data_IF_416325850133
#
_entry.id   IF_416325850133
#
_cell.length_a   1.000
_cell.length_b   1.000
_cell.length_c   1.000
_cell.angle_alpha   90.00
_cell.angle_beta   90.00
_cell.angle_gamma   90.00
#
_symmetry.space_group_name_H-M   'P 1'
#
loop_
_entity.id
_entity.type
_entity.pdbx_description
1 polymer ?
#
# COMPACT_ATOMS: atom_id res chain seq x y z
N UNK A 1 -7.45 -18.25 26.10
CA UNK A 1 -7.73 -18.28 25.37
C UNK A 1 -6.83 -17.72 23.77
N UNK A 2 -6.19 -18.33 22.86
CA UNK A 2 -5.07 -18.06 21.93
C UNK A 2 -6.06 -16.68 21.35
N UNK A 3 -4.97 -15.66 21.01
CA UNK A 3 -5.36 -14.27 20.02
C UNK A 3 -6.15 -15.19 18.79
N UNK A 4 -5.18 -15.89 18.09
CA UNK A 4 -5.81 -16.69 16.82
C UNK A 4 -7.59 -17.27 17.46
N UNK A 5 -8.09 -17.78 18.21
CA UNK A 5 -9.04 -18.09 18.90
C UNK A 5 -10.11 -17.33 18.53
N UNK A 6 -9.97 -15.77 19.10
CA UNK A 6 -10.41 -14.97 20.19
C UNK A 6 -10.46 -14.09 18.11
N UNK A 7 -9.89 -14.22 17.67
CA UNK A 7 -9.78 -12.95 16.33
C UNK A 7 -10.71 -14.85 15.08
N UNK A 8 -10.68 -15.77 15.22
CA UNK A 8 -11.54 -16.84 14.54
C UNK A 8 -12.78 -16.71 15.16
N UNK A 9 -13.42 -16.55 16.38
CA UNK A 9 -14.62 -16.52 17.11
C UNK A 9 -15.42 -15.30 16.30
N UNK A 10 -14.31 -13.98 16.59
CA UNK A 10 -15.21 -12.48 16.01
C UNK A 10 -15.67 -12.97 14.71
N UNK A 11 -14.84 -13.21 13.69
CA UNK A 11 -14.66 -13.58 12.27
C UNK A 11 -16.04 -14.49 12.01
N UNK A 12 -15.82 -15.75 12.57
CA UNK A 12 -17.43 -16.40 13.08
C UNK A 12 -18.66 -16.10 13.21
N UNK A 13 -18.61 -15.44 13.88
CA UNK A 13 -19.56 -14.74 15.07
C UNK A 13 -20.14 -13.57 13.19
N UNK A 14 -19.44 -12.79 12.92
CA UNK A 14 -19.53 -11.79 12.01
C UNK A 14 -20.11 -12.45 10.81
N UNK A 15 -19.35 -13.80 9.97
CA UNK A 15 -19.57 -14.28 9.14
C UNK A 15 -21.10 -15.28 9.50
N UNK A 16 -21.23 -15.53 10.35
CA UNK A 16 -22.78 -16.39 11.50
C UNK A 16 -23.92 -15.17 10.89
N UNK A 17 -23.33 -14.41 11.64
CA UNK A 17 -24.27 -12.70 11.57
C UNK A 17 -24.63 -12.38 9.63
N UNK A 18 -23.98 -12.64 9.06
CA UNK A 18 -24.34 -11.93 7.25
C UNK A 18 -25.33 -13.58 6.92
N UNK A 19 -25.31 -14.71 7.46
CA UNK A 19 -25.90 -16.12 6.98
C UNK A 19 -27.32 -15.52 7.38
N UNK A 20 -27.77 -15.62 8.84
CA UNK A 20 -28.75 -15.39 9.57
C UNK A 20 -29.71 -14.34 9.12
N UNK A 21 -29.43 -13.56 9.11
CA UNK A 21 -29.80 -11.95 9.01
C UNK A 21 -30.57 -11.30 7.71
N UNK A 22 -31.56 -10.52 7.71
CA UNK A 22 -31.74 -9.98 6.40
C UNK A 22 -31.16 -8.46 6.50
N UNK A 23 -30.87 -7.89 5.39
CA UNK A 23 -29.83 -6.45 5.57
C UNK A 23 -29.95 -5.49 6.33
N UNK A 24 -31.45 -5.46 6.78
CA UNK A 24 -31.30 -4.54 8.05
C UNK A 24 -30.92 -4.91 9.18
N UNK A 25 -30.99 -6.17 9.34
CA UNK A 25 -30.47 -6.71 10.94
C UNK A 25 -28.59 -6.79 10.93
N UNK A 26 -28.16 -6.45 9.43
CA UNK A 26 -26.68 -6.46 9.20
C UNK A 26 -26.08 -4.89 9.88
N UNK A 27 -27.29 -3.79 9.50
CA UNK A 27 -27.02 -2.44 9.91
C UNK A 27 -26.77 -2.49 11.35
N UNK A 28 -27.83 -2.86 12.06
CA UNK A 28 -27.93 -2.99 13.26
C UNK A 28 -27.13 -3.58 14.24
N UNK A 29 -26.52 -4.52 13.71
CA UNK A 29 -25.16 -5.64 14.35
C UNK A 29 -24.23 -4.96 14.49
N UNK A 30 -24.09 -4.37 12.91
CA UNK A 30 -22.88 -3.20 12.95
C UNK A 30 -22.84 -1.74 13.98
N UNK A 31 -23.75 -1.59 14.02
CA UNK A 31 -23.89 -0.21 14.81
C UNK A 31 -23.81 -0.42 17.05
N UNK A 32 -24.11 -1.90 16.64
CA UNK A 32 -24.19 -2.37 18.20
C UNK A 32 -22.70 -2.98 18.62
N UNK A 33 -22.19 -4.02 17.63
CA UNK A 33 -20.63 -3.93 17.57
C UNK A 33 -19.95 -3.14 17.75
N UNK A 34 -19.97 -1.48 16.87
CA UNK A 34 -19.14 -0.54 16.93
C UNK A 34 -19.45 -0.09 18.60
N UNK A 35 -20.74 -0.15 18.86
CA UNK A 35 -20.82 0.89 20.26
C UNK A 35 -20.37 -0.12 21.21
N UNK A 36 -20.14 -1.61 21.58
CA UNK A 36 -19.58 -2.38 21.95
C UNK A 36 -18.34 -2.11 21.90
N UNK A 37 -17.53 -2.38 20.58
CA UNK A 37 -15.89 -1.99 20.93
C UNK A 37 -15.52 -0.95 21.20
N UNK A 38 -16.61 0.44 21.07
CA UNK A 38 -15.97 1.75 21.29
C UNK A 38 -16.01 1.84 23.47
N UNK A 39 -17.06 1.09 23.60
CA UNK A 39 -16.93 1.18 25.23
C UNK A 39 -15.78 0.29 25.61
N UNK A 40 -15.69 -0.88 25.17
CA UNK A 40 -15.01 -2.03 26.02
C UNK A 40 -13.24 -1.37 25.44
N UNK A 41 -13.02 -1.13 24.58
CA UNK A 41 -11.97 -0.40 24.49
C UNK A 41 -11.23 0.64 25.31
N UNK A 42 -12.13 1.71 25.48
CA UNK A 42 -12.10 2.51 26.84
C UNK A 42 -11.69 1.88 28.02
N UNK A 43 -12.18 0.60 28.39
CA UNK A 43 -11.77 -0.13 29.98
C UNK A 43 -10.61 -0.98 29.47
N UNK A 44 -10.62 -1.53 28.15
CA UNK A 44 -9.08 -2.42 28.30
C UNK A 44 -7.92 -2.39 28.89
N UNK A 45 -7.30 -1.08 28.76
CA UNK A 45 -6.14 -0.81 29.32
C UNK A 45 -6.15 -0.87 30.60
N UNK A 46 -7.11 -0.15 31.30
CA UNK A 46 -7.54 -0.81 32.94
C UNK A 46 -7.55 -2.02 33.06
N UNK A 47 -8.37 -3.09 32.21
CA UNK A 47 -8.17 -4.23 32.35
C UNK A 47 -6.87 -5.25 32.29
N UNK A 48 -6.52 -4.61 31.75
CA UNK A 48 -5.06 -5.28 30.83
C UNK A 48 -3.72 -4.59 32.05
N UNK A 49 -3.76 -3.78 32.40
CA UNK A 49 -3.22 -3.33 33.99
C UNK A 49 -4.04 -4.36 35.21
N UNK A 50 -4.72 -4.52 35.36
CA UNK A 50 -4.97 -5.43 36.65
C UNK A 50 -4.41 -6.60 36.12
N UNK A 51 -4.41 -7.05 35.00
CA UNK A 51 -4.18 -8.25 34.32
C UNK A 51 -2.88 -8.82 34.74
N UNK A 52 -1.87 -7.60 35.16
CA UNK A 52 -0.24 -7.59 35.16
C UNK A 52 0.26 -7.32 34.20
N UNK A 53 -0.95 -6.82 33.18
CA UNK A 53 0.38 -6.63 31.71
C UNK A 53 1.06 -5.12 32.37
N UNK A 54 2.44 -5.08 31.33
CA UNK A 54 3.09 -3.65 31.43
C UNK A 54 2.61 -3.02 30.42
N UNK A 55 2.92 -1.89 30.74
CA UNK A 55 1.78 -0.38 29.82
C UNK A 55 2.27 -0.77 28.28
N UNK A 56 3.52 -1.23 27.98
CA UNK A 56 4.13 -1.13 26.62
C UNK A 56 3.28 -2.71 26.01
N UNK A 57 3.36 -3.66 26.68
CA UNK A 57 2.34 -5.05 26.61
C UNK A 57 0.66 -4.27 25.87
N UNK A 58 0.14 -3.85 27.00
CA UNK A 58 -0.97 -2.97 26.58
C UNK A 58 -1.36 -2.20 25.26
N UNK A 59 -0.38 -1.80 25.33
CA UNK A 59 -0.61 -0.48 23.79
C UNK A 59 0.00 -1.24 22.80
N UNK A 60 0.84 -2.44 22.83
CA UNK A 60 0.66 -3.42 21.96
C UNK A 60 -0.20 -4.12 21.10
N UNK A 61 -0.88 -4.48 22.40
CA UNK A 61 -1.89 -4.83 22.30
C UNK A 61 -3.18 -3.96 21.47
N UNK A 62 -3.33 -3.34 22.26
CA UNK A 62 -4.61 -2.52 21.61
C UNK A 62 -4.15 -1.93 20.41
N UNK A 63 -2.69 -1.91 20.22
CA UNK A 63 -2.44 -1.31 18.20
C UNK A 63 -2.70 -2.53 17.65
N UNK A 64 -2.91 -4.08 18.37
CA UNK A 64 -3.23 -4.59 17.28
C UNK A 64 -4.50 -5.56 17.08
N UNK A 65 -5.33 -5.33 18.03
CA UNK A 65 -6.66 -5.07 18.00
C UNK A 65 -7.69 -4.04 17.47
N UNK A 66 -7.09 -2.68 17.19
CA UNK A 66 -7.60 -1.89 16.58
C UNK A 66 -6.93 -2.61 14.69
N UNK A 67 -5.97 -2.84 14.70
CA UNK A 67 -6.49 -3.18 13.42
C UNK A 67 -6.94 -4.33 12.96
N UNK A 68 -7.04 -5.39 13.87
CA UNK A 68 -7.69 -6.59 13.01
C UNK A 68 -9.60 -6.38 13.45
N UNK A 69 -10.09 -5.55 14.71
CA UNK A 69 -10.72 -4.61 14.47
C UNK A 69 -10.98 -4.13 12.98
N UNK A 70 -10.58 -3.35 12.92
CA UNK A 70 -10.71 -2.44 11.79
C UNK A 70 -10.65 -3.25 10.60
N UNK A 71 -10.34 -4.18 10.06
CA UNK A 71 -9.78 -4.76 8.83
C UNK A 71 -11.32 -5.90 8.75
N UNK A 72 -12.03 -6.74 10.28
CA UNK A 72 -13.34 -7.35 10.24
C UNK A 72 -14.25 -6.70 9.74
N UNK A 73 -14.67 -5.31 10.11
CA UNK A 73 -15.48 -4.41 10.06
C UNK A 73 -15.66 -3.47 8.79
N UNK A 74 -14.40 -3.54 8.12
CA UNK A 74 -14.50 -3.11 6.75
C UNK A 74 -14.75 -4.20 5.79
N UNK A 75 -14.41 -5.89 5.85
CA UNK A 75 -14.67 -6.48 5.00
C UNK A 75 -16.45 -6.61 5.32
N UNK A 76 -16.80 -6.30 6.38
CA UNK A 76 -18.35 -6.64 7.07
C UNK A 76 -18.97 -5.73 6.59
N UNK A 77 -18.48 -4.43 6.35
CA UNK A 77 -19.19 -3.21 5.35
C UNK A 77 -19.13 -3.46 4.49
N UNK A 78 -18.27 -3.92 3.41
CA UNK A 78 -18.22 -4.12 1.96
C UNK A 78 -19.75 -5.33 1.70
N UNK A 79 -19.89 -6.27 2.39
CA UNK A 79 -21.28 -7.05 2.23
C UNK A 79 -22.53 -6.37 2.43
N UNK A 80 -22.98 -4.76 3.06
CA UNK A 80 -23.95 -4.23 3.27
C UNK A 80 -24.23 -3.30 1.69
N UNK A 81 -25.08 -3.49 1.72
CA UNK A 81 -25.76 -2.28 1.00
C UNK A 81 -25.78 -1.40 1.47
N UNK A 82 -25.09 0.14 0.24
CA UNK A 82 -25.10 0.89 0.55
C UNK A 82 -26.11 1.93 1.27
N UNK A 83 -27.24 1.81 0.53
CA UNK A 83 -28.45 2.63 0.87
C UNK A 83 -29.16 2.21 1.96
N UNK A 84 -28.45 1.25 2.57
CA UNK A 84 -29.31 0.61 3.76
C UNK A 84 -27.96 1.34 5.29
N UNK A 85 -27.20 1.80 4.66
CA UNK A 85 -25.79 2.21 5.75
C UNK A 85 -26.33 3.66 6.00
N UNK A 86 -26.82 3.97 7.07
CA UNK A 86 -27.13 4.71 8.10
C UNK A 86 -25.68 5.68 8.10
N UNK A 87 -24.90 6.65 7.70
CA UNK A 87 -23.31 7.07 7.84
C UNK A 87 -23.84 8.11 9.07
N UNK A 88 -24.60 8.73 9.34
CA UNK A 88 -25.10 9.72 11.07
C UNK A 88 -24.96 8.62 12.06
N UNK A 89 -25.68 6.94 12.07
CA UNK A 89 -25.32 6.23 13.04
C UNK A 89 -24.06 5.66 12.93
N UNK A 90 -23.40 5.27 11.88
CA UNK A 90 -21.93 4.84 11.87
C UNK A 90 -20.86 5.88 12.23
N UNK A 91 -21.14 7.01 12.26
CA UNK A 91 -20.54 7.85 12.83
C UNK A 91 -20.51 7.91 14.51
N UNK A 92 -21.76 8.33 14.73
CA UNK A 92 -22.50 8.17 16.13
C UNK A 92 -21.77 7.05 16.72
N UNK A 93 -21.76 5.39 16.39
CA UNK A 93 -21.67 4.42 17.19
C UNK A 93 -20.01 4.06 16.89
N UNK A 94 -19.48 4.12 15.72
CA UNK A 94 -17.76 3.99 15.73
C UNK A 94 -17.40 4.57 16.69
N UNK A 95 -16.14 3.64 17.04
CA UNK A 95 -14.84 4.33 17.77
C UNK A 95 -14.18 5.77 16.80
N UNK A 96 -13.91 6.62 17.22
CA UNK A 96 -13.53 7.66 16.46
C UNK A 96 -12.21 7.31 15.90
N UNK A 97 -10.93 7.07 16.48
CA UNK A 97 -10.12 5.78 16.03
C UNK A 97 -10.51 5.52 14.22
N UNK A 98 -11.51 4.55 14.32
CA UNK A 98 -11.85 3.62 13.47
C UNK A 98 -12.17 4.24 12.53
N UNK A 99 -13.06 5.49 12.36
CA UNK A 99 -13.71 6.10 11.79
C UNK A 99 -13.26 6.23 10.11
N UNK A 100 -11.99 6.27 9.41
CA UNK A 100 -11.38 6.42 8.66
C UNK A 100 -11.50 5.35 7.73
N UNK A 101 -11.03 3.98 8.86
CA UNK A 101 -11.04 2.55 8.22
C UNK A 101 -12.40 2.45 7.82
N UNK A 102 -13.46 2.47 8.28
CA UNK A 102 -14.92 2.34 7.68
C UNK A 102 -15.14 3.16 6.66
N UNK A 103 -14.59 4.29 6.55
CA UNK A 103 -15.06 5.08 5.28
C UNK A 103 -14.09 4.89 3.78
N UNK A 104 -13.24 4.13 3.86
CA UNK A 104 -12.27 3.47 3.45
C UNK A 104 -12.59 2.40 2.37
N UNK A 105 -12.98 2.22 1.04
CA UNK A 105 -12.91 3.26 0.08
C UNK A 105 -14.05 4.53 0.25
N UNK A 106 -13.88 5.46 -0.47
CA UNK A 106 -14.58 6.59 -0.45
C UNK A 106 -15.69 6.17 -1.50
N UNK A 107 -16.14 5.50 -2.16
CA UNK A 107 -17.24 4.81 -2.87
C UNK A 107 -18.54 4.90 -2.16
N UNK A 108 -18.21 4.18 -0.77
CA UNK A 108 -19.89 4.67 0.53
C UNK A 108 -19.73 5.87 0.63
N UNK A 109 -19.19 7.38 0.06
CA UNK A 109 -19.89 8.27 0.48
C UNK A 109 -20.26 9.03 -0.57
N UNK A 110 -21.69 9.86 -0.54
CA UNK A 110 -22.20 10.37 -1.58
C UNK A 110 -22.61 11.51 -0.93
N UNK A 111 -21.95 12.70 -1.52
CA UNK A 111 -21.83 14.03 -1.41
C UNK A 111 -23.28 14.62 -2.35
N UNK A 112 -23.98 15.84 -2.00
CA UNK A 112 -24.05 16.39 -0.23
C UNK A 112 -24.24 15.44 0.77
N UNK A 113 -24.82 14.54 0.72
CA UNK A 113 -25.44 14.06 1.78
C UNK A 113 -25.33 13.56 2.58
N UNK A 114 -23.99 13.13 2.76
CA UNK A 114 -22.87 12.57 3.98
C UNK A 114 -22.01 13.62 4.82
N UNK A 115 -22.18 14.64 3.99
CA UNK A 115 -21.14 16.19 4.08
C UNK A 115 -20.93 16.36 5.33
N UNK A 116 -22.35 16.47 6.75
CA UNK A 116 -22.08 16.44 8.40
C UNK A 116 -21.50 15.57 8.78
N UNK A 117 -21.66 14.39 7.93
CA UNK A 117 -21.32 13.32 8.97
C UNK A 117 -19.39 13.30 8.63
N UNK A 118 -19.07 13.77 7.57
CA UNK A 118 -17.74 13.99 6.92
C UNK A 118 -16.68 14.75 7.96
N UNK A 119 -17.80 16.59 7.99
CA UNK A 119 -17.51 17.58 8.63
C UNK A 119 -16.78 16.88 9.95
N UNK A 120 -17.92 15.89 10.66
CA UNK A 120 -17.45 15.56 12.52
C UNK A 120 -16.21 15.04 12.11
N UNK A 121 -16.11 13.75 11.51
CA UNK A 121 -14.32 12.62 11.04
C UNK A 121 -13.62 13.42 10.72
N UNK A 122 -13.54 14.54 10.21
CA UNK A 122 -12.54 15.70 9.77
C UNK A 122 -12.04 16.66 10.58
N UNK A 123 -12.67 17.07 11.34
CA UNK A 123 -12.35 18.26 12.48
C UNK A 123 -12.21 17.62 14.05
N UNK A 124 -12.46 16.47 14.13
CA UNK A 124 -11.64 15.88 15.64
C UNK A 124 -10.54 15.93 15.18
N UNK A 125 -9.63 16.33 16.39
CA UNK A 125 -8.23 16.79 16.43
C UNK A 125 -7.52 15.57 16.73
N UNK A 126 -7.99 14.51 17.58
CA UNK A 126 -7.53 13.39 18.29
C UNK A 126 -7.33 12.40 16.93
N UNK A 127 -8.18 12.77 16.03
CA UNK A 127 -7.10 11.62 14.69
C UNK A 127 -6.35 12.02 14.25
N UNK A 128 -5.86 13.45 14.07
CA UNK A 128 -4.82 13.81 13.72
C UNK A 128 -3.14 13.68 14.38
N UNK A 129 -3.82 13.14 15.95
CA UNK A 129 -2.31 12.57 16.95
C UNK A 129 -1.35 11.74 16.85
N UNK A 130 -2.26 10.79 15.83
CA UNK A 130 -1.64 9.20 15.62
C UNK A 130 -0.65 9.19 14.51
N UNK A 131 0.10 10.65 14.37
CA UNK A 131 1.28 10.65 13.26
C UNK A 131 1.21 10.77 12.03
N UNK A 132 0.90 11.95 11.21
CA UNK A 132 1.38 11.97 9.73
C UNK A 132 1.94 11.07 9.21
N UNK A 133 2.14 9.73 9.41
CA UNK A 133 3.16 8.65 8.74
C UNK A 133 2.56 8.18 7.27
N UNK A 134 2.52 6.94 7.12
CA UNK A 134 1.21 6.37 6.63
C UNK A 134 0.20 6.96 6.38
N UNK A 135 -0.96 7.23 6.98
CA UNK A 135 -1.99 8.06 6.79
C UNK A 135 -2.21 9.75 6.42
N UNK A 136 -0.90 10.27 6.08
CA UNK A 136 -1.42 11.88 5.07
C UNK A 136 -1.94 11.53 4.00
N UNK A 137 -0.51 10.81 3.34
CA UNK A 137 -1.36 10.63 1.87
C UNK A 137 -2.34 9.54 1.86
N UNK A 138 -2.31 8.29 2.22
CA UNK A 138 -3.54 7.84 2.39
C UNK A 138 -4.95 8.79 2.38
N UNK A 139 -5.11 9.68 3.54
CA UNK A 139 -6.35 10.92 3.52
C UNK A 139 -6.54 11.82 2.55
N UNK A 140 -5.09 12.26 1.72
CA UNK A 140 -4.95 13.07 0.62
C UNK A 140 -5.80 12.28 -0.46
N UNK A 141 -5.42 10.95 -0.38
CA UNK A 141 -5.87 10.03 -1.68
C UNK A 141 -7.24 10.17 -1.42
N UNK A 142 -7.75 9.86 -0.22
CA UNK A 142 -9.37 9.34 0.22
C UNK A 142 -9.77 10.68 -0.39
N UNK A 143 -9.50 11.78 0.50
CA UNK A 143 -10.19 12.97 -0.28
C UNK A 143 -10.43 13.42 -1.69
N UNK A 144 -8.85 13.22 -2.51
CA UNK A 144 -9.32 12.95 -3.82
C UNK A 144 -10.49 11.98 -4.74
N UNK A 145 -10.31 11.12 -4.32
CA UNK A 145 -11.12 10.42 -4.56
C UNK A 145 -12.99 10.48 -4.32
N UNK A 146 -12.97 11.20 -3.28
CA UNK A 146 -14.09 11.76 -3.36
C UNK A 146 -14.73 12.86 -4.14
N UNK A 147 -13.90 13.48 -4.82
CA UNK A 147 -14.27 14.46 -6.25
C UNK A 147 -15.12 14.54 -6.74
N UNK A 148 -16.65 15.21 -6.59
CA UNK A 148 -17.35 14.59 -7.89
C UNK A 148 -17.40 14.74 -8.86
N UNK A 149 -17.55 13.82 -10.22
CA UNK A 149 -17.20 13.24 -11.07
C UNK A 149 -18.16 14.19 -12.29
N UNK A 150 -19.47 14.58 -11.58
CA UNK A 150 -20.54 15.78 -12.36
C UNK A 150 -20.56 16.77 -11.64
N UNK A 151 -21.01 18.02 -12.45
CA UNK A 151 -20.83 19.34 -11.64
C UNK A 151 -22.09 19.64 -11.40
N UNK A 152 -22.65 18.63 -10.41
CA UNK A 152 -23.56 19.07 -9.22
C UNK A 152 -22.72 19.99 -8.35
N UNK A 153 -23.51 21.09 -8.14
CA UNK A 153 -23.07 22.37 -7.72
C UNK A 153 -22.53 22.15 -6.60
N UNK A 154 -24.08 21.67 -5.93
CA UNK A 154 -23.83 21.30 -4.63
C UNK A 154 -23.46 20.20 -3.90
N UNK A 155 -22.70 19.34 -4.41
CA UNK A 155 -21.95 18.47 -4.35
C UNK A 155 -20.39 18.81 -4.39
N UNK A 156 -20.35 19.98 -5.03
CA UNK A 156 -18.72 20.43 -5.45
C UNK A 156 -18.37 21.48 -4.14
N UNK A 157 -19.42 22.42 -3.64
CA UNK A 157 -19.25 23.01 -2.56
C UNK A 157 -19.22 22.27 -1.08
N UNK A 158 -20.49 20.92 -1.47
CA UNK A 158 -19.48 20.44 -0.09
C UNK A 158 -18.34 19.83 -0.03
N UNK A 159 -17.64 19.13 -1.43
CA UNK A 159 -16.33 18.86 -1.57
C UNK A 159 -15.49 19.75 -1.51
N UNK A 160 -15.68 21.27 -1.73
CA UNK A 160 -14.90 22.30 -1.51
C UNK A 160 -14.32 21.78 -0.08
N UNK A 161 -15.24 22.68 0.68
CA UNK A 161 -15.68 22.85 2.14
C UNK A 161 -15.19 21.39 2.77
N UNK A 162 -14.93 20.21 2.92
CA UNK A 162 -14.25 19.33 3.65
C UNK A 162 -12.74 19.34 2.67
N UNK A 163 -12.61 19.53 1.82
CA UNK A 163 -10.97 20.20 1.58
C UNK A 163 -10.30 21.49 2.32
N UNK A 164 -11.33 22.69 3.02
CA UNK A 164 -11.18 23.36 3.34
C UNK A 164 -11.04 23.22 5.37
N UNK A 165 -11.69 21.75 5.61
CA UNK A 165 -11.71 21.46 6.79
C UNK A 165 -10.21 20.73 6.97
N UNK A 166 -10.02 20.10 5.88
CA UNK A 166 -8.82 19.03 5.76
C UNK A 166 -7.48 19.80 6.36
N UNK A 167 -7.57 20.59 5.48
CA UNK A 167 -6.02 22.14 5.01
C UNK A 167 -6.60 22.77 7.06
N UNK A 168 -7.53 23.21 7.29
CA UNK A 168 -7.24 23.76 8.69
C UNK A 168 -6.71 22.81 9.52
N UNK A 169 -7.51 21.52 9.89
CA UNK A 169 -7.19 20.50 10.41
C UNK A 169 -5.29 19.79 10.69
N UNK A 170 -5.18 19.97 9.18
CA UNK A 170 -3.58 19.99 9.15
C UNK A 170 -2.88 21.14 9.29
N UNK A 171 -2.94 22.37 9.69
CA UNK A 171 -2.48 23.87 9.78
C UNK A 171 -2.82 23.41 11.20
N UNK A 172 -3.59 23.31 11.97
CA UNK A 172 -3.89 23.29 13.42
C UNK A 172 -3.09 22.40 14.40
N UNK A 173 -2.55 21.43 13.51
CA UNK A 173 -1.73 19.91 14.02
C UNK A 173 -0.45 20.27 13.86
N UNK A 174 0.09 21.02 12.65
CA UNK A 174 1.46 21.61 12.44
C UNK A 174 1.74 22.67 13.89
N UNK A 175 0.72 23.77 13.90
CA UNK A 175 0.93 24.76 14.87
C UNK A 175 1.12 23.76 16.54
N UNK A 176 0.29 22.60 16.91
CA UNK A 176 0.57 22.05 17.79
C UNK A 176 2.19 21.41 17.64
N UNK A 177 3.15 21.28 16.46
CA UNK A 177 4.34 20.58 16.87
C UNK A 177 4.20 18.84 16.36
N UNK A 178 3.12 18.65 16.36
CA UNK A 178 2.94 17.39 15.21
C UNK A 178 3.94 17.45 13.59
N UNK A 179 5.26 16.78 13.62
CA UNK A 179 5.80 16.88 12.15
C UNK A 179 5.43 14.79 12.13
N UNK A 180 5.51 15.55 10.44
CA UNK A 180 4.92 14.32 9.40
C UNK A 180 6.42 13.41 9.47
N UNK A 181 5.66 12.12 9.47
CA UNK A 181 7.14 10.75 9.70
C UNK A 181 7.71 10.46 8.85
N UNK A 182 9.07 11.26 8.64
CA UNK A 182 10.20 10.99 8.14
C UNK A 182 10.27 9.85 6.35
N UNK A 183 9.24 9.45 5.75
CA UNK A 183 9.31 9.16 4.79
C UNK A 183 8.81 9.89 3.55
N UNK A 184 8.25 10.88 3.72
CA UNK A 184 7.80 11.72 2.58
C UNK A 184 8.84 12.70 2.41
N UNK A 185 8.48 12.65 0.89
CA UNK A 185 9.34 13.79 -0.09
C UNK A 185 9.57 14.99 0.72
N UNK A 186 10.91 15.83 0.15
CA UNK A 186 11.13 17.09 1.20
C UNK A 186 9.82 18.25 0.82
N UNK A 187 9.65 19.36 1.61
CA UNK A 187 8.44 19.66 1.89
C UNK A 187 8.00 20.53 0.63
N UNK A 188 8.76 20.61 0.04
CA UNK A 188 8.49 21.36 -1.86
C UNK A 188 7.44 20.45 -2.39
N UNK A 189 8.43 19.45 -2.55
CA UNK A 189 7.72 18.12 -3.25
C UNK A 189 5.91 17.40 -3.02
N UNK A 190 6.20 17.64 -1.73
CA UNK A 190 4.99 17.38 -0.85
C UNK A 190 3.41 18.33 -0.90
N UNK A 191 4.34 19.74 -1.10
CA UNK A 191 3.12 20.79 -1.32
C UNK A 191 2.84 20.38 -3.04
N UNK A 192 4.05 20.37 -3.69
CA UNK A 192 3.94 20.26 -5.06
C UNK A 192 2.44 18.72 -5.35
N UNK A 193 2.67 17.71 -4.62
CA UNK A 193 1.84 16.85 -4.60
C UNK A 193 0.01 17.07 -4.18
N UNK A 194 0.38 17.78 -2.94
CA UNK A 194 -1.06 18.52 -2.09
C UNK A 194 -1.86 19.55 -2.89
N UNK A 195 -0.79 20.40 -4.02
CA UNK A 195 -1.28 21.46 -5.35
C UNK A 195 -1.90 20.52 -6.38
N UNK A 196 -1.21 19.10 -6.80
CA UNK A 196 -1.40 18.62 -8.14
C UNK A 196 -2.16 17.73 -7.69
N UNK A 197 -2.93 16.89 -6.38
CA UNK A 197 -3.67 16.34 -5.67
C UNK A 197 -4.98 17.35 -5.84
N UNK A 198 -5.22 18.60 -5.44
CA UNK A 198 -6.14 19.46 -5.15
C UNK A 198 -6.43 20.58 -6.85
N UNK A 199 -5.76 19.68 -7.65
CA UNK A 199 -5.84 20.74 -9.43
C UNK A 199 -6.85 22.23 -9.42
N UNK A 200 -5.97 22.65 -8.86
CA UNK A 200 -6.50 24.56 -9.00
C UNK A 200 -7.05 25.16 -8.47
N UNK A 201 -6.91 25.41 -7.11
CA UNK A 201 -7.08 25.88 -6.05
C UNK A 201 -5.86 26.48 -5.57
N UNK A 202 -6.10 27.91 -5.14
CA UNK A 202 -5.26 28.25 -4.37
C UNK A 202 -5.23 28.11 -2.69
N UNK A 203 -4.23 27.43 -2.70
CA UNK A 203 -3.86 27.50 -1.26
C UNK A 203 -3.77 28.41 -0.16
N UNK A 204 -4.81 28.19 0.37
CA UNK A 204 -5.04 29.51 1.66
C UNK A 204 -4.11 29.84 2.51
N UNK A 205 -3.26 30.93 1.90
CA UNK A 205 -2.53 31.48 2.69
C UNK A 205 -1.71 31.28 4.06
N UNK A 206 -2.55 30.91 4.89
CA UNK A 206 -1.88 30.34 6.19
C UNK A 206 -1.32 29.63 6.06
N UNK A 207 -1.63 28.40 5.02
CA UNK A 207 -1.81 27.35 5.06
C UNK A 207 -0.15 27.22 3.96
N UNK A 208 -0.18 28.01 3.38
CA UNK A 208 1.39 27.98 2.51
C UNK A 208 2.91 28.41 3.72
N UNK A 209 2.03 29.42 4.48
CA UNK A 209 2.73 30.24 5.81
C UNK A 209 3.08 29.66 6.63
N UNK A 210 2.18 28.51 7.26
CA UNK A 210 2.80 27.16 7.84
C UNK A 210 3.42 26.50 7.50
N UNK A 211 3.05 25.46 6.22
CA UNK A 211 4.04 24.94 5.68
C UNK A 211 5.46 25.99 4.95
N UNK A 212 5.78 26.64 5.04
CA UNK A 212 6.68 27.54 4.46
C UNK A 212 7.79 27.48 6.55
N UNK A 213 6.89 27.92 7.47
CA UNK A 213 7.19 28.06 8.45
C UNK A 213 7.54 26.73 9.83
N UNK A 214 7.46 25.71 8.94
CA UNK A 214 7.99 24.46 9.38
C UNK A 214 9.67 24.32 9.20
N UNK A 215 10.27 24.60 10.32
CA UNK A 215 11.49 24.37 10.06
C UNK A 215 12.31 22.90 9.47
N UNK A 216 12.35 23.47 8.32
CA UNK A 216 13.96 22.35 7.54
C UNK A 216 14.79 22.07 8.64
N UNK A 217 14.75 21.42 9.53
CA UNK A 217 15.57 20.78 10.31
C UNK A 217 16.57 19.91 9.91
N UNK A 218 17.36 20.30 8.99
CA UNK A 218 18.63 19.87 9.15
C UNK A 218 19.56 20.20 9.83
N UNK A 219 18.82 20.58 10.94
CA UNK A 219 20.06 21.01 12.13
C UNK A 219 20.62 19.91 13.09
N UNK A 220 22.20 19.89 12.81
CA UNK A 220 23.11 18.78 13.03
C UNK A 220 23.00 18.72 15.36
N UNK A 221 23.16 17.65 15.41
CA UNK A 221 22.89 16.98 16.81
C UNK A 221 24.05 17.42 17.75
N UNK A 222 23.44 18.65 18.48
CA UNK A 222 24.23 19.02 19.71
C UNK A 222 23.44 18.08 20.39
N UNK A 223 24.28 17.28 21.33
CA UNK A 223 23.58 16.22 22.39
C UNK A 223 24.27 16.52 23.52
N UNK A 224 22.91 17.12 24.84
CA UNK A 224 23.78 16.78 25.56
C UNK A 224 23.86 15.38 26.16
N UNK A 225 25.02 15.20 27.21
CA UNK A 225 25.63 14.11 27.34
C UNK A 225 24.72 13.08 28.61
N UNK A 226 24.86 11.95 28.11
CA UNK A 226 24.14 10.97 29.08
C UNK A 226 24.57 10.17 28.03
N UNK A 227 25.64 8.73 28.34
CA UNK A 227 25.64 7.56 27.51
C UNK A 227 24.83 6.42 27.51
N UNK A 228 24.79 5.84 25.81
CA UNK A 228 23.97 4.65 25.77
C UNK A 228 24.60 4.73 24.31
N UNK A 229 25.61 3.06 24.52
CA UNK A 229 25.72 2.55 23.52
C UNK A 229 25.08 2.20 22.29
N UNK A 230 24.61 3.37 21.49
CA UNK A 230 23.57 3.43 20.18
C UNK A 230 23.91 3.90 19.03
N UNK A 231 25.02 4.28 19.21
CA UNK A 231 25.47 5.48 17.83
C UNK A 231 26.69 5.28 16.88
N UNK A 232 26.47 3.52 16.82
CA UNK A 232 27.85 3.65 15.53
C UNK A 232 26.80 3.29 14.43
N UNK A 233 25.42 2.87 14.38
CA UNK A 233 24.78 2.43 13.43
C UNK A 233 24.68 3.56 12.17
N UNK A 234 25.01 5.08 12.08
CA UNK A 234 24.37 5.52 11.03
C UNK A 234 25.36 6.45 10.03
N UNK A 235 27.08 6.12 10.36
CA UNK A 235 27.96 6.66 9.42
C UNK A 235 28.24 5.97 8.14
N UNK A 236 27.49 4.66 8.07
CA UNK A 236 28.01 3.53 6.55
C UNK A 236 26.98 3.47 5.75
N UNK A 237 26.15 4.04 6.02
CA UNK A 237 25.12 4.12 4.39
C UNK A 237 25.98 5.07 3.05
N UNK A 238 26.16 4.10 2.54
CA UNK A 238 26.37 4.69 1.06
C UNK A 238 25.65 6.18 0.59
N UNK A 239 25.96 7.37 0.59
CA UNK A 239 25.36 9.06 -0.15
C UNK A 239 25.38 8.26 -1.85
N UNK A 240 23.66 8.41 -1.69
CA UNK A 240 23.05 7.41 -2.98
C UNK A 240 23.30 8.52 -4.08
N UNK A 241 23.75 10.11 -3.79
CA UNK A 241 23.38 11.18 -4.46
C UNK A 241 24.49 11.59 -5.42
N UNK A 242 26.04 10.90 -5.15
CA UNK A 242 26.78 10.59 -6.23
C UNK A 242 26.66 9.71 -7.32
N UNK A 243 25.68 8.82 -7.22
CA UNK A 243 25.75 7.52 -8.32
C UNK A 243 24.02 8.15 -9.06
N UNK A 244 24.80 7.88 -10.56
CA UNK A 244 23.68 8.66 -11.56
C UNK A 244 22.23 7.61 -11.67
N UNK A 245 21.49 8.27 -11.94
CA UNK A 245 20.16 7.60 -12.01
C UNK A 245 20.48 6.63 -12.88
N UNK A 246 19.69 5.31 -13.03
CA UNK A 246 19.73 4.41 -14.03
C UNK A 246 18.33 4.39 -14.74
N UNK A 247 18.49 4.76 -15.93
CA UNK A 247 17.30 5.13 -16.85
C UNK A 247 17.60 3.56 -17.61
N UNK A 248 15.41 3.29 -18.08
CA UNK A 248 15.41 2.36 -19.18
C UNK A 248 16.33 2.60 -20.68
N UNK A 249 16.90 1.64 -21.20
CA UNK A 249 17.73 2.22 -22.40
C UNK A 249 16.61 1.74 -23.56
N UNK A 250 16.75 2.31 -24.79
CA UNK A 250 16.09 2.66 -25.90
C UNK A 250 16.13 1.80 -26.35
N UNK A 251 16.41 0.68 -26.54
CA UNK A 251 17.37 -0.83 -26.63
C UNK A 251 16.08 -1.67 -25.72
N UNK A 252 15.42 -0.94 -24.86
CA UNK A 252 14.84 -2.44 -24.29
C UNK A 252 13.22 -1.71 -24.68
N UNK A 253 12.25 -3.25 -24.67
CA UNK A 253 11.36 -3.16 -24.99
C UNK A 253 10.10 -2.76 -24.02
N UNK A 254 9.09 -2.27 -23.82
CA UNK A 254 7.93 -2.25 -22.91
C UNK A 254 6.66 -2.82 -23.46
N UNK A 255 6.06 -3.51 -22.76
CA UNK A 255 4.78 -4.08 -23.68
C UNK A 255 3.73 -4.30 -22.47
N UNK A 256 2.65 -3.46 -22.75
CA UNK A 256 1.49 -3.30 -21.38
C UNK A 256 0.68 -4.87 -22.26
N UNK A 257 0.02 -5.66 -21.02
CA UNK A 257 -0.92 -7.07 -21.02
C UNK A 257 -1.75 -6.63 -19.96
N UNK A 258 -3.17 -6.13 -20.54
CA UNK A 258 -4.20 -6.07 -20.04
C UNK A 258 -5.49 -7.41 -20.83
N UNK A 259 -5.09 -7.62 -21.28
CA UNK A 259 -6.12 -8.90 -22.15
C UNK A 259 -5.44 -10.59 -22.37
N UNK A 260 -6.02 -11.56 -22.43
CA UNK A 260 -5.89 -12.99 -22.73
C UNK A 260 -5.37 -12.89 -23.93
N UNK A 261 -5.66 -11.88 -24.89
CA UNK A 261 -4.59 -11.98 -26.27
C UNK A 261 -3.44 -10.91 -26.32
N UNK A 262 -3.96 -10.63 -25.74
CA UNK A 262 -2.07 -9.42 -25.39
C UNK A 262 -1.03 -10.58 -24.88
N UNK A 263 -1.48 -11.68 -23.80
CA UNK A 263 -0.82 -12.12 -23.12
C UNK A 263 -0.59 -13.14 -23.90
N UNK A 264 -1.51 -14.00 -25.29
CA UNK A 264 -1.06 -14.71 -25.75
C UNK A 264 0.26 -14.10 -26.98
N UNK A 265 0.15 -12.68 -26.96
CA UNK A 265 1.46 -12.36 -27.96
C UNK A 265 2.41 -12.19 -27.00
N UNK A 266 2.45 -11.77 -25.68
CA UNK A 266 3.61 -11.74 -24.83
C UNK A 266 4.39 -13.14 -24.79
N UNK A 267 3.69 -14.45 -24.76
CA UNK A 267 3.18 -15.36 -24.15
C UNK A 267 4.91 -16.31 -24.96
N UNK A 268 4.94 -16.16 -26.34
CA UNK A 268 6.19 -16.92 -27.37
C UNK A 268 7.34 -16.34 -26.48
N UNK A 269 7.67 -15.37 -26.28
CA UNK A 269 8.94 -14.48 -25.67
C UNK A 269 9.18 -14.76 -24.61
N UNK A 270 7.94 -14.94 -23.64
CA UNK A 270 8.08 -15.09 -21.92
C UNK A 270 8.57 -17.07 -22.21
N UNK A 271 8.12 -17.62 -22.66
CA UNK A 271 7.59 -19.50 -23.10
C UNK A 271 9.46 -19.83 -23.27
N UNK A 272 10.27 -18.93 -23.99
CA UNK A 272 11.59 -18.63 -24.53
C UNK A 272 12.99 -18.62 -23.45
N UNK A 273 12.81 -17.85 -22.69
CA UNK A 273 13.09 -17.49 -21.60
C UNK A 273 13.61 -18.55 -20.67
N UNK A 274 15.06 -18.54 -20.19
CA UNK A 274 15.37 -19.75 -18.90
C UNK A 274 15.53 -18.77 -17.62
N UNK A 275 15.92 -17.54 -17.84
CA UNK A 275 15.79 -16.80 -16.32
C UNK A 275 14.20 -15.82 -17.13
N UNK A 276 13.84 -15.16 -15.60
CA UNK A 276 12.74 -14.08 -16.25
C UNK A 276 13.11 -13.42 -14.46
N UNK A 277 12.90 -12.12 -14.43
CA UNK A 277 12.67 -10.95 -13.67
C UNK A 277 11.24 -10.77 -12.82
N UNK A 278 11.06 -10.70 -11.81
CA UNK A 278 9.40 -10.53 -11.39
C UNK A 278 9.42 -9.51 -10.49
N UNK A 279 8.55 -8.41 -10.40
CA UNK A 279 7.75 -7.39 -9.52
C UNK A 279 7.18 -7.19 -9.76
N UNK A 280 6.31 -6.62 -8.26
CA UNK A 280 4.80 -6.19 -8.11
C UNK A 280 4.76 -4.80 -7.70
N UNK A 281 3.74 -4.14 -8.13
CA UNK A 281 2.85 -3.07 -8.15
C UNK A 281 1.59 -3.37 -7.02
N UNK A 282 1.55 -2.93 -5.83
CA UNK A 282 -0.39 -3.25 -5.54
C UNK A 282 -1.14 -1.73 -4.85
N UNK A 283 -2.11 -1.80 -4.79
CA UNK A 283 -3.25 -1.19 -4.10
C UNK A 283 -3.65 -1.37 -2.26
N UNK A 284 -4.38 -0.68 -2.80
CA UNK A 284 -4.96 -0.56 -0.99
C UNK A 284 -5.70 -1.85 -0.69
N UNK A 285 -6.56 -2.17 -1.59
CA UNK A 285 -6.89 -3.35 -2.05
C UNK A 285 -7.38 -4.59 -2.20
N UNK A 286 -7.71 -5.47 -1.36
CA UNK A 286 -6.76 -7.09 -1.73
C UNK A 286 -7.22 -7.90 -2.32
N UNK A 287 -6.99 -7.51 -3.63
CA UNK A 287 -7.07 -8.63 -4.78
C UNK A 287 -5.85 -8.88 -5.48
N UNK A 288 -5.09 -8.83 -4.68
CA UNK A 288 -3.43 -9.53 -4.90
C UNK A 288 -2.75 -7.58 -5.41
N UNK A 289 -1.54 -7.86 -6.55
CA UNK A 289 -1.20 -6.98 -7.00
C UNK A 289 -2.04 -6.35 -7.65
N UNK A 290 -1.58 -5.04 -8.52
CA UNK A 290 -2.52 -3.73 -9.48
C UNK A 290 -1.61 -3.95 -10.28
N UNK A 291 -0.75 -4.67 -10.62
CA UNK A 291 0.52 -4.34 -11.74
C UNK A 291 1.50 -5.97 -11.49
N UNK A 292 1.95 -6.37 -12.53
CA UNK A 292 2.73 -7.93 -12.12
C UNK A 292 3.85 -7.16 -13.70
N UNK A 293 4.88 -7.03 -13.09
CA UNK A 293 6.13 -6.61 -14.01
C UNK A 293 7.01 -8.00 -14.52
N UNK A 294 7.39 -8.55 -15.50
CA UNK A 294 8.10 -9.42 -16.14
C UNK A 294 9.07 -9.06 -16.97
N UNK A 295 10.13 -9.52 -16.38
CA UNK A 295 11.42 -8.89 -17.65
C UNK A 295 12.17 -10.10 -17.61
N UNK A 296 12.38 -10.23 -19.28
CA UNK A 296 13.19 -11.31 -19.95
C UNK A 296 14.28 -10.83 -20.58
N UNK A 297 15.32 -11.54 -20.65
CA UNK A 297 16.65 -10.99 -21.50
C UNK A 297 17.82 -11.39 -21.08
N UNK A 298 18.98 -11.01 -21.72
CA UNK A 298 20.48 -10.92 -21.63
C UNK A 298 20.99 -9.93 -20.70
N UNK A 299 20.31 -9.66 -19.14
CA UNK A 299 20.77 -8.12 -18.66
C UNK A 299 19.75 -6.66 -19.39
N UNK A 300 19.91 -5.54 -18.86
CA UNK A 300 18.93 -4.33 -19.02
C UNK A 300 19.06 -4.05 -20.62
N UNK A 301 19.94 -4.12 -21.29
CA UNK A 301 20.09 -3.48 -22.43
C UNK A 301 18.94 -4.48 -23.31
N UNK A 302 19.13 -5.85 -22.96
CA UNK A 302 18.33 -7.15 -23.93
C UNK A 302 16.98 -7.06 -23.48
N UNK A 303 16.88 -6.22 -22.36
CA UNK A 303 15.60 -6.78 -21.28
C UNK A 303 14.02 -6.10 -22.34
N UNK A 304 13.13 -7.06 -22.57
CA UNK A 304 11.79 -7.21 -22.74
C UNK A 304 11.04 -7.31 -21.77
N UNK A 305 9.90 -6.45 -21.42
CA UNK A 305 9.29 -5.96 -20.04
C UNK A 305 7.99 -6.03 -20.69
N UNK A 306 7.19 -6.54 -19.55
CA UNK A 306 5.77 -6.72 -19.72
C UNK A 306 5.17 -6.36 -18.47
N UNK A 307 4.18 -5.18 -18.56
CA UNK A 307 3.55 -4.87 -17.28
C UNK A 307 1.96 -5.35 -17.42
N UNK A 308 1.83 -5.94 -16.71
CA UNK A 308 0.89 -7.27 -16.89
C UNK A 308 -0.16 -6.28 -15.78
N UNK A 309 -1.60 -5.87 -16.16
CA UNK A 309 -2.53 -5.25 -15.46
C UNK A 309 -3.47 -6.38 -14.98
N UNK A 310 -3.43 -6.53 -13.62
CA UNK A 310 -4.26 -7.18 -12.76
C UNK A 310 -5.63 -6.46 -12.39
N UNK A 311 -5.09 -5.17 -12.25
CA UNK A 311 -7.02 -4.13 -11.76
C UNK A 311 -7.77 -4.52 -12.85
N UNK A 312 -7.67 -4.30 -13.69
CA UNK A 312 -9.05 -4.25 -15.23
C UNK A 312 -8.68 -5.28 -15.58
N UNK A 313 -7.51 -6.01 -16.06
CA UNK A 313 -7.57 -7.30 -16.39
C UNK A 313 -8.65 -7.92 -16.29
N UNK A 314 -9.04 -9.12 -17.28
CA UNK A 314 -9.90 -9.71 -17.40
C UNK A 314 -9.50 -11.06 -15.93
N UNK A 315 -10.54 -11.74 -15.27
CA UNK A 315 -10.23 -13.00 -14.29
C UNK A 315 -8.69 -14.18 -15.22
N UNK A 316 -9.39 -14.27 -16.41
CA UNK A 316 -8.62 -15.12 -17.33
C UNK A 316 -7.20 -14.91 -17.54
N UNK A 317 -6.93 -13.63 -17.25
CA UNK A 317 -5.06 -13.01 -18.04
C UNK A 317 -4.01 -13.51 -16.48
N UNK A 318 -5.16 -13.08 -14.97
CA UNK A 318 -4.82 -13.33 -13.87
C UNK A 318 -4.07 -15.02 -13.99
N UNK A 319 -5.37 -15.73 -14.27
CA UNK A 319 -5.00 -17.52 -14.70
C UNK A 319 -3.91 -17.73 -15.61
N UNK A 320 -3.71 -17.06 -16.78
CA UNK A 320 -2.88 -17.08 -17.57
C UNK A 320 -1.52 -17.15 -16.59
N UNK A 321 -1.42 -15.60 -16.19
CA UNK A 321 -0.25 -15.19 -15.51
C UNK A 321 0.09 -16.54 -14.18
N UNK A 322 -0.83 -16.41 -13.62
CA UNK A 322 -0.24 -17.99 -12.12
C UNK A 322 -0.07 -19.22 -12.93
N UNK A 323 -0.57 -19.63 -14.23
CA UNK A 323 -0.29 -21.06 -14.58
C UNK A 323 1.53 -20.79 -14.81
N UNK A 324 1.64 -19.92 -15.95
CA UNK A 324 2.87 -19.77 -16.47
C UNK A 324 3.84 -19.32 -15.19
N UNK A 325 3.61 -18.64 -14.50
CA UNK A 325 4.53 -19.35 -13.06
C UNK A 325 4.58 -20.14 -12.17
N UNK A 326 3.88 -20.91 -12.92
CA UNK A 326 3.80 -22.55 -11.90
C UNK A 326 4.76 -23.04 -12.99
N UNK A 327 4.15 -23.14 -13.86
CA UNK A 327 4.79 -24.48 -15.01
C UNK A 327 5.71 -24.16 -15.91
N UNK A 328 6.35 -23.15 -16.07
CA UNK A 328 7.59 -22.23 -17.01
C UNK A 328 8.61 -23.03 -16.44
N UNK A 329 9.17 -23.67 -15.52
CA UNK A 329 10.27 -24.38 -15.18
C UNK A 329 11.24 -22.91 -15.35
N UNK A 330 11.27 -22.02 -15.14
CA UNK A 330 11.79 -20.68 -15.41
C UNK A 330 12.64 -20.71 -13.68
N UNK A 331 13.95 -20.35 -13.99
CA UNK A 331 14.62 -19.13 -12.70
C UNK A 331 13.84 -17.82 -12.22
N UNK A 332 13.32 -17.83 -11.68
CA UNK A 332 12.70 -16.54 -11.65
C UNK A 332 13.11 -16.26 -10.25
N UNK A 333 13.80 -14.71 -10.90
CA UNK A 333 14.17 -13.52 -9.81
C UNK A 333 13.62 -12.67 -9.09
N UNK A 334 13.47 -12.36 -8.44
CA UNK A 334 12.98 -11.16 -7.36
C UNK A 334 13.72 -10.49 -6.02
N UNK A 335 13.07 -9.48 -5.71
CA UNK A 335 14.00 -8.56 -4.48
C UNK A 335 12.90 -8.38 -3.63
N UNK A 336 13.61 -9.06 -2.86
CA UNK A 336 12.73 -8.66 -1.13
C UNK A 336 11.23 -9.43 -1.28
N UNK A 337 11.22 -10.53 -1.67
CA UNK A 337 9.82 -11.15 -2.66
C UNK A 337 8.56 -11.67 -2.02
N UNK A 338 8.98 -11.42 -0.01
CA UNK A 338 8.11 -12.27 0.77
C UNK A 338 7.05 -11.41 0.37
N UNK A 339 6.94 -10.24 0.68
CA UNK A 339 5.75 -9.31 0.71
C UNK A 339 4.84 -9.30 -0.58
N UNK A 340 5.37 -9.71 -2.36
CA UNK A 340 4.96 -10.35 -3.71
C UNK A 340 4.38 -11.54 -3.63
N UNK A 341 5.10 -12.35 -2.66
CA UNK A 341 4.09 -13.70 -3.02
C UNK A 341 3.09 -13.48 -1.81
N UNK A 342 2.94 -13.14 -0.95
CA UNK A 342 1.52 -12.80 -0.05
C UNK A 342 0.27 -11.98 -1.29
N UNK A 343 0.91 -10.90 -1.79
CA UNK A 343 0.11 -10.75 -3.12
C UNK A 343 -0.22 -11.43 -4.47
N UNK A 344 0.50 -12.42 -4.57
CA UNK A 344 0.33 -13.44 -5.40
C UNK A 344 -0.67 -14.13 -4.83
N UNK A 345 -0.74 -14.92 -3.72
CA UNK A 345 -1.31 -15.44 -3.17
C UNK A 345 -2.92 -15.11 -2.52
N UNK A 346 -2.95 -13.64 -2.34
CA UNK A 346 -4.27 -12.53 -2.91
C UNK A 346 -4.96 -12.78 -4.28
N UNK A 347 -4.08 -12.70 -5.20
CA UNK A 347 -4.68 -12.85 -6.31
C UNK A 347 -5.28 -14.16 -6.86
N UNK A 348 -4.49 -14.91 -6.88
CA UNK A 348 -4.86 -17.26 -7.41
C UNK A 348 -6.25 -16.77 -5.78
N UNK A 349 -6.61 -16.17 -4.50
CA UNK A 349 -7.63 -16.48 -3.91
C UNK A 349 -9.00 -16.02 -4.45
N UNK A 350 -8.36 -13.97 -5.08
CA UNK A 350 -9.25 -13.55 -6.11
C UNK A 350 -10.25 -14.29 -6.99
N UNK A 351 -8.84 -15.10 -7.95
CA UNK A 351 -9.08 -15.59 -9.03
C UNK A 351 -10.09 -16.62 -8.70
N UNK A 352 -10.21 -17.53 -7.85
CA UNK A 352 -10.75 -18.98 -7.19
C UNK A 352 -11.96 -18.60 -6.87
N UNK A 353 -12.17 -17.40 -5.85
CA UNK A 353 -13.43 -16.96 -5.99
C UNK A 353 -14.47 -16.30 -6.83
N UNK A 354 -13.77 -15.83 -8.02
CA UNK A 354 -14.28 -15.62 -8.85
C UNK A 354 -14.56 -16.25 -10.60
N UNK A 355 -13.84 -17.38 -10.89
CA UNK A 355 -14.41 -18.15 -11.72
C UNK A 355 -15.25 -19.55 -11.29
N UNK A 356 -16.08 -19.85 -12.48
CA UNK A 356 -16.91 -20.85 -11.70
C UNK A 356 -16.40 -22.05 -11.79
N UNK A 357 -16.81 -22.52 -10.94
CA UNK A 357 -16.42 -24.25 -10.61
C UNK A 357 -16.17 -25.49 -11.89
N UNK A 358 -16.61 -25.20 -12.72
CA UNK A 358 -16.92 -25.77 -13.86
C UNK A 358 -15.55 -25.33 -15.00
N UNK A 359 -15.73 -24.10 -14.96
CA UNK A 359 -14.52 -23.39 -15.78
C UNK A 359 -12.77 -23.60 -15.55
N UNK A 360 -13.08 -24.34 -13.98
CA UNK A 360 -12.06 -24.62 -12.94
C UNK A 360 -11.18 -26.11 -13.58
N UNK A 361 -11.04 -26.34 -14.76
CA UNK A 361 -10.46 -26.81 -15.06
C UNK A 361 -8.70 -26.82 -15.03
N UNK A 362 -8.45 -25.49 -14.31
CA UNK A 362 -7.14 -25.17 -13.01
C UNK A 362 -7.20 -26.62 -12.34
N UNK A 363 -5.97 -27.48 -12.16
CA UNK A 363 -5.83 -28.44 -11.43
C UNK A 363 -5.57 -27.58 -9.43
N UNK A 364 -6.12 -27.90 -8.73
CA UNK A 364 -6.51 -27.25 -7.53
C UNK A 364 -5.21 -27.42 -6.83
N UNK A 365 -3.89 -27.64 -7.34
CA UNK A 365 -3.15 -27.48 -6.41
C UNK A 365 -1.93 -26.50 -6.64
N UNK A 366 -2.26 -25.68 -7.84
CA UNK A 366 -1.59 -24.32 -7.96
C UNK A 366 -1.70 -23.26 -6.61
N UNK A 367 -0.29 -23.94 -5.77
CA UNK A 367 -0.30 -22.85 -4.83
C UNK A 367 0.75 -22.28 -4.70
N UNK A 368 0.69 -21.16 -4.58
CA UNK A 368 1.81 -19.72 -4.67
C UNK A 368 2.93 -20.30 -4.09
N UNK A 369 3.30 -21.00 -2.75
CA UNK A 369 4.04 -21.39 -2.15
C UNK A 369 5.36 -22.45 -2.72
N UNK A 370 4.64 -22.89 -4.56
CA UNK A 370 5.77 -23.44 -5.28
C UNK A 370 6.35 -22.88 -5.86
N UNK A 371 6.00 -21.12 -5.89
CA UNK A 371 6.81 -20.53 -6.92
C UNK A 371 8.13 -20.04 -6.13
N UNK A 372 9.69 -20.70 -6.81
CA UNK A 372 10.78 -20.75 -6.94
C UNK A 372 11.05 -19.29 -7.23
N UNK A 373 11.49 -18.60 -6.02
CA UNK A 373 12.07 -17.09 -7.18
C UNK A 373 13.28 -17.07 -5.88
N UNK A 374 14.42 -16.58 -6.67
CA UNK A 374 15.60 -16.17 -6.58
C UNK A 374 15.84 -14.95 -6.09
N UNK A 375 15.93 -14.87 -4.83
CA UNK A 375 15.62 -13.51 -3.72
C UNK A 375 17.04 -13.02 -4.20
N UNK A 376 17.36 -11.91 -4.66
CA UNK A 376 18.80 -11.52 -5.06
C UNK A 376 18.99 -10.55 -3.66
N UNK A 377 18.20 -10.12 -2.92
CA UNK A 377 18.49 -9.22 -2.04
C UNK A 377 19.49 -9.91 -0.92
N UNK A 378 19.58 -11.56 -0.60
CA UNK A 378 19.78 -12.22 0.39
C UNK A 378 21.62 -12.79 -0.01
N UNK A 379 21.57 -12.16 -1.64
CA UNK A 379 22.73 -12.75 -2.20
C UNK A 379 23.70 -11.59 -2.11
N UNK A 380 23.29 -10.22 -2.23
CA UNK A 380 23.60 -9.01 -2.31
C UNK A 380 23.67 -8.30 -0.73
N UNK A 381 22.80 -8.98 0.18
CA UNK A 381 23.45 -8.93 1.46
C UNK A 381 24.83 -9.37 1.87
N UNK A 382 25.03 -10.30 1.48
CA UNK A 382 26.44 -10.86 1.76
C UNK A 382 27.07 -10.37 1.36
N UNK A 383 27.25 -10.19 -0.18
CA UNK A 383 28.37 -9.40 -0.83
C UNK A 383 28.48 -8.40 -0.51
N UNK A 384 28.12 -7.57 -0.08
CA UNK A 384 27.93 -6.08 1.05
C UNK A 384 28.84 -6.27 2.23
N UNK A 385 28.65 -7.06 2.30
CA UNK A 385 28.72 -7.49 3.93
C UNK A 385 27.67 -6.35 4.80
N UNK A 386 26.53 -6.04 4.51
CA UNK A 386 25.50 -5.31 4.79
C UNK A 386 25.28 -5.70 6.26
N UNK A 387 25.02 -5.17 7.70
CA UNK A 387 24.18 -5.46 8.38
C UNK A 387 22.89 -5.29 8.52
N UNK A 388 22.17 -4.42 7.80
CA UNK A 388 20.74 -4.37 6.99
C UNK A 388 20.97 -4.67 5.94
N UNK A 389 19.35 -5.19 5.77
CA UNK A 389 18.99 -5.72 3.99
C UNK A 389 18.73 -4.70 2.88
N UNK A 390 19.49 -4.63 2.21
CA UNK A 390 20.08 -3.58 1.49
C UNK A 390 18.16 -2.91 0.75
N UNK A 391 18.32 -2.12 0.13
CA UNK A 391 17.04 -1.70 -0.68
C UNK A 391 17.56 -2.01 -2.00
N UNK A 392 16.37 -2.21 -2.68
CA UNK A 392 16.98 -2.49 -4.67
C UNK A 392 17.88 -1.59 -5.56
N UNK A 393 17.66 0.03 -4.78
CA UNK A 393 18.32 1.17 -5.31
C UNK A 393 19.73 1.13 -4.92
N UNK A 394 20.03 0.90 -3.43
CA UNK A 394 21.38 0.65 -2.90
C UNK A 394 21.96 -0.68 -3.17
N UNK A 395 21.59 -1.72 -3.49
CA UNK A 395 22.42 -2.69 -4.15
C UNK A 395 23.01 -2.25 -5.69
N UNK A 396 21.95 -1.44 -6.47
CA UNK A 396 21.98 -1.46 -7.85
C UNK A 396 23.26 -0.49 -7.62
N UNK A 397 23.04 0.41 -6.80
CA UNK A 397 24.17 1.86 -6.96
C UNK A 397 25.68 0.58 -5.98
N UNK A 398 25.36 0.14 -5.82
CA UNK A 398 26.48 -0.98 -5.34
C UNK A 398 27.73 -1.83 -6.38
N UNK A 399 26.39 -2.47 -6.74
CA UNK A 399 26.84 -3.99 -7.85
C UNK A 399 26.82 -2.92 -9.17
N UNK A 400 25.90 -2.30 -9.91
CA UNK A 400 26.25 -1.76 -11.23
C UNK A 400 26.42 0.25 -10.94
N UNK A 401 26.88 0.69 -10.16
CA UNK A 401 27.15 1.90 -10.10
C UNK A 401 26.08 3.20 -10.52
N UNK A 402 24.66 2.30 -10.42
CA UNK A 402 23.85 3.78 -10.42
C UNK A 402 22.64 3.39 -9.84
N UNK A 403 22.22 3.94 -9.42
CA UNK A 403 20.71 4.05 -8.68
C UNK A 403 19.45 3.96 -9.07
N UNK A 404 18.70 3.46 -8.48
CA UNK A 404 17.19 3.51 -8.74
C UNK A 404 16.60 4.72 -8.54
N UNK A 405 15.49 5.01 -9.48
CA UNK A 405 14.61 6.22 -9.10
C UNK A 405 13.60 6.23 -8.09
N UNK A 406 13.45 6.43 -7.24
CA UNK A 406 12.32 6.23 -6.46
C UNK A 406 11.13 7.42 -6.14
N UNK A 407 11.04 7.95 -7.05
CA UNK A 407 9.66 8.89 -7.22
C UNK A 407 8.69 8.24 -7.42
N UNK A 408 8.00 7.48 -8.20
CA UNK A 408 7.15 6.50 -8.09
C UNK A 408 6.79 5.20 -7.51
N UNK A 409 7.49 5.30 -6.63
CA UNK A 409 7.90 3.85 -5.05
C UNK A 409 6.41 4.42 -4.78
N UNK A 410 5.61 5.24 -4.07
CA UNK A 410 4.90 5.95 -3.43
C UNK A 410 3.45 6.23 -4.05
N UNK A 411 3.81 6.20 -5.66
CA UNK A 411 2.55 6.55 -6.62
C UNK A 411 1.00 5.95 -6.24
N UNK A 412 0.08 6.12 -7.23
CA UNK A 412 -1.40 5.90 -7.17
C UNK A 412 -1.02 4.54 -8.64
N UNK A 413 -0.65 3.37 -8.09
CA UNK A 413 -0.83 2.25 -8.87
C UNK A 413 -1.95 1.64 -9.06
N UNK A 414 -2.83 2.78 -8.50
CA UNK A 414 -4.92 1.39 -9.38
C UNK A 414 -5.08 3.57 -10.48
N UNK A 415 -4.41 4.17 -10.55
CA UNK A 415 -4.84 4.88 -11.82
C UNK A 415 -4.16 4.52 -12.94
N UNK A 416 -5.17 4.80 -13.89
CA UNK A 416 -5.40 4.33 -15.45
C UNK A 416 -6.04 5.32 -16.30
N UNK A 417 -4.96 5.32 -17.10
CA UNK A 417 -3.78 4.90 -17.69
C UNK A 417 -2.71 5.23 -16.81
N UNK A 418 -1.83 4.21 -16.71
CA UNK A 418 -0.57 4.78 -16.06
C UNK A 418 0.60 5.85 -16.39
N UNK A 419 0.95 6.67 -16.13
CA UNK A 419 2.10 7.94 -16.74
C UNK A 419 3.10 6.81 -17.21
N UNK A 420 4.02 7.75 -18.10
CA UNK A 420 5.18 6.96 -19.12
C UNK A 420 5.97 7.14 -17.67
N UNK A 421 5.98 7.72 -16.64
CA UNK A 421 6.79 7.68 -15.59
C UNK A 421 6.69 6.70 -14.77
N UNK A 422 5.70 6.02 -14.50
CA UNK A 422 5.16 5.10 -13.64
C UNK A 422 5.27 4.23 -14.15
N UNK A 423 5.31 3.27 -15.73
CA UNK A 423 5.70 2.79 -16.67
C UNK A 423 6.85 2.20 -16.36
N UNK A 424 7.85 3.25 -17.26
CA UNK A 424 9.38 3.36 -17.12
C UNK A 424 9.61 2.54 -15.47
N UNK A 425 9.41 3.29 -14.71
CA UNK A 425 9.96 3.11 -13.31
C UNK A 425 9.30 1.48 -13.05
N UNK A 426 8.20 0.86 -13.09
CA UNK A 426 7.59 -0.67 -13.20
C UNK A 426 8.30 -1.86 -14.01
N UNK A 427 8.91 -0.69 -15.00
CA UNK A 427 9.57 -1.50 -16.00
C UNK A 427 11.18 -2.03 -15.92
N UNK A 428 11.50 -1.00 -15.43
CA UNK A 428 12.94 -0.79 -15.18
C UNK A 428 13.16 -1.66 -13.22
N UNK A 429 12.01 -1.73 -12.29
CA UNK A 429 12.45 -2.52 -11.15
C UNK A 429 12.36 -4.41 -11.76
N UNK A 430 11.31 -4.61 -12.33
CA UNK A 430 12.42 -5.71 -12.86
C UNK A 430 13.24 -6.28 -13.85
N UNK A 431 13.68 -5.18 -14.82
CA UNK A 431 14.87 -5.29 -15.62
C UNK A 431 16.04 -4.86 -14.98
N UNK A 432 16.39 -4.03 -13.80
CA UNK A 432 17.47 -4.17 -13.18
C UNK A 432 17.71 -5.84 -12.67
N UNK A 433 17.20 -6.28 -12.28
CA UNK A 433 17.09 -7.43 -11.06
C UNK A 433 18.16 -8.74 -12.69
N UNK A 434 18.06 -8.29 -13.79
CA UNK A 434 18.44 -9.42 -15.17
C UNK A 434 20.19 -8.74 -15.52
N UNK A 435 20.01 -7.90 -15.10
CA UNK A 435 21.46 -6.85 -14.96
C UNK A 435 21.88 -6.95 -13.81
N UNK A 436 21.36 -7.31 -12.41
CA UNK A 436 22.20 -7.21 -11.33
C UNK A 436 22.45 -9.33 -11.60
N UNK A 437 21.49 -9.98 -11.84
CA UNK A 437 21.79 -11.60 -11.93
C UNK A 437 23.19 -12.14 -12.72
N UNK A 438 23.22 -11.40 -14.01
CA UNK A 438 24.20 -11.13 -15.11
C UNK A 438 25.46 -10.76 -14.33
N UNK A 439 25.48 -9.79 -13.64
CA UNK A 439 26.86 -8.88 -12.76
C UNK A 439 27.08 -10.35 -11.55
N UNK A 440 26.47 -10.74 -11.00
CA UNK A 440 26.82 -11.85 -9.76
C UNK A 440 27.32 -12.71 -10.55
N UNK A 441 26.62 -13.54 -12.06
CA UNK A 441 27.53 -14.49 -12.47
C UNK A 441 28.43 -14.27 -12.74
N UNK A 442 28.94 -13.14 -13.27
CA UNK A 442 30.25 -12.84 -13.91
C UNK A 442 31.28 -13.01 -12.90
N UNK A 443 30.83 -11.93 -11.53
CA UNK A 443 31.57 -11.98 -10.46
C UNK A 443 31.97 -13.72 -9.68
N UNK A 444 30.87 -14.97 -10.53
CA UNK A 444 31.22 -15.90 -10.21
C UNK A 444 30.19 -16.02 -8.59
N UNK A 445 29.49 -15.82 -8.37
CA UNK A 445 28.73 -15.38 -7.44
C UNK A 445 27.32 -15.65 -6.93
N UNK A 446 27.06 -16.90 -7.81
CA UNK A 446 25.58 -17.65 -7.32
C UNK A 446 25.56 -18.13 -5.95
N UNK A 447 24.05 -18.17 -5.76
CA UNK A 447 23.56 -18.64 -4.50
C UNK A 447 23.65 -20.71 -4.55
#
# INVERSE_FOLDING_TARGET
>A
MDWREAQAMLRKVLLQATEKGGEKWKVQYVSALLRCLRDGMLELPAKLQELGCSAQCAVDLQTKLRREVSVACREFLQTVAYELLDLHELVASAPKWMLWELLDPPSLVRLPNDFACLEIVLKDPKQWHCGFGSSFLQRLRWLKALQPHEPEVQAQHCYQRLVDIFLASLAAAFAQGHKLRRRMKPEEQLLQEVRQLLTEGELPENLKATLLTVPSQSAPRKNPSSGSEGSRRRENRPDLSCFPALEMPSSASCTWVDTTEAWGRALPRLSKAVVAAIDTEWGEIGKGPVLVQIAVGDGLEAAECFLIDTLLGPPALAVCLLRWLHTSGLQLLGWSFKEDRKRFAELDHWVRATLPAEEDSLERDMVPEAMRVDDLQFTLQKLMKATDQPSLSSAAAHLLGSRLDKTEQCSDWCCRPLGQAQQAYAALDAAVLLEMHRELQRRGLEN
#
